data_IF_743661553861
#
_entry.id   IF_743661553861
#
_cell.length_a   1.000
_cell.length_b   1.000
_cell.length_c   1.000
_cell.angle_alpha   90.00
_cell.angle_beta   90.00
_cell.angle_gamma   90.00
#
_symmetry.space_group_name_H-M   'P 1'
#
loop_
_entity.id
_entity.type
_entity.pdbx_description
1 polymer ?
#
# COMPACT_ATOMS: atom_id res chain seq x y z
N UNK A 1 8.18 -11.72 -24.30
CA UNK A 1 9.17 -10.49 -23.68
C UNK A 1 8.56 -9.19 -23.51
N UNK A 2 8.28 -8.40 -22.77
CA UNK A 2 7.66 -7.14 -22.48
C UNK A 2 8.58 -6.20 -22.09
N UNK A 3 8.89 -4.95 -23.16
CA UNK A 3 9.41 -3.90 -23.10
C UNK A 3 8.91 -2.45 -22.87
N UNK A 4 8.99 -1.80 -21.76
CA UNK A 4 8.35 -0.59 -21.57
C UNK A 4 9.45 0.53 -21.75
N UNK A 5 9.33 1.54 -22.36
CA UNK A 5 9.87 2.69 -22.09
C UNK A 5 9.17 4.05 -21.90
N UNK A 6 9.30 4.18 -20.80
CA UNK A 6 9.19 5.08 -19.13
C UNK A 6 9.95 6.69 -19.43
N UNK A 7 9.60 7.83 -19.84
CA UNK A 7 9.73 9.15 -19.48
C UNK A 7 9.78 9.90 -18.78
N UNK A 8 8.66 9.26 -17.45
CA UNK A 8 8.20 9.54 -16.13
C UNK A 8 8.80 9.14 -14.79
N UNK A 9 9.00 9.76 -14.05
CA UNK A 9 9.42 9.43 -12.41
C UNK A 9 8.26 8.56 -12.12
N UNK A 10 7.73 7.61 -12.44
CA UNK A 10 7.09 6.44 -11.41
C UNK A 10 7.74 5.04 -11.20
N UNK A 11 7.72 4.78 -10.47
CA UNK A 11 7.73 3.45 -9.31
C UNK A 11 8.16 2.53 -10.76
N UNK A 12 9.42 1.99 -11.32
CA UNK A 12 8.96 0.35 -11.70
C UNK A 12 8.61 -0.08 -11.29
N UNK A 13 8.68 -0.41 -9.67
CA UNK A 13 7.54 -1.65 -9.40
C UNK A 13 6.18 -1.52 -9.19
N UNK A 14 5.59 -0.57 -9.43
CA UNK A 14 4.36 -0.28 -9.88
C UNK A 14 3.52 -0.75 -11.11
N UNK A 15 4.31 -0.47 -12.09
CA UNK A 15 3.93 -0.87 -13.26
C UNK A 15 4.71 -2.47 -13.43
N UNK A 16 5.20 -2.88 -12.59
CA UNK A 16 6.05 -4.10 -12.28
C UNK A 16 4.88 -5.01 -11.90
N UNK A 17 4.51 -4.65 -11.16
CA UNK A 17 3.38 -5.26 -9.96
C UNK A 17 1.99 -5.45 -10.98
N UNK A 18 1.50 -4.31 -12.02
CA UNK A 18 0.62 -4.07 -12.54
C UNK A 18 0.52 -5.05 -13.68
N UNK A 19 1.65 -5.59 -14.49
CA UNK A 19 1.89 -6.18 -15.36
C UNK A 19 1.39 -7.65 -14.70
N UNK A 20 2.34 -8.00 -13.83
CA UNK A 20 1.96 -9.58 -12.92
C UNK A 20 0.87 -10.10 -12.85
N UNK A 21 -0.11 -9.00 -12.73
CA UNK A 21 -1.60 -9.26 -12.75
C UNK A 21 -2.53 -10.29 -13.69
N UNK A 22 -1.63 -10.06 -14.85
CA UNK A 22 -2.15 -10.26 -16.03
C UNK A 22 -0.61 -11.59 -17.02
N UNK A 23 0.41 -11.20 -16.78
CA UNK A 23 0.98 -11.87 -17.26
C UNK A 23 2.61 -12.02 -16.21
N UNK A 24 2.52 -13.55 -15.60
CA UNK A 24 3.68 -13.96 -14.64
C UNK A 24 4.61 -14.79 -15.66
N UNK A 25 4.72 -14.88 -16.59
CA UNK A 25 5.69 -15.30 -17.84
C UNK A 25 6.64 -14.75 -18.09
N UNK A 26 6.11 -13.97 -18.73
CA UNK A 26 7.23 -12.90 -19.56
C UNK A 26 8.18 -12.40 -18.84
N UNK A 27 9.24 -12.32 -19.18
CA UNK A 27 10.77 -11.36 -19.01
C UNK A 27 10.13 -9.63 -19.46
N UNK A 28 9.86 -9.00 -17.87
CA UNK A 28 9.87 -7.26 -18.06
C UNK A 28 10.89 -7.00 -18.37
N UNK A 29 11.23 -5.70 -19.55
CA UNK A 29 12.74 -4.78 -19.19
C UNK A 29 12.14 -3.40 -19.39
N UNK A 30 12.08 -2.95 -18.29
CA UNK A 30 12.47 -1.01 -18.63
C UNK A 30 13.60 -0.41 -19.44
N UNK A 31 13.62 -0.40 -20.86
CA UNK A 31 14.54 0.57 -21.56
C UNK A 31 14.30 1.38 -21.61
N UNK A 32 15.10 2.87 -21.24
CA UNK A 32 15.32 3.87 -21.71
C UNK A 32 15.84 4.69 -23.12
N UNK A 33 15.64 4.06 -24.06
CA UNK A 33 15.40 4.18 -25.31
C UNK A 33 14.76 3.68 -26.46
N UNK A 34 14.30 5.12 -27.41
CA UNK A 34 13.38 5.15 -28.04
C UNK A 34 13.29 4.60 -29.45
N UNK A 35 14.08 3.09 -29.56
CA UNK A 35 13.98 2.20 -30.92
C UNK A 35 14.00 0.82 -30.13
N UNK A 36 12.72 0.10 -29.90
CA UNK A 36 12.41 -1.16 -29.24
C UNK A 36 11.13 -1.47 -30.54
N UNK A 37 11.38 -2.65 -31.16
CA UNK A 37 10.29 -3.29 -31.44
C UNK A 37 9.84 -4.20 -31.18
N UNK A 38 8.31 -4.05 -31.35
CA UNK A 38 7.46 -4.78 -30.21
C UNK A 38 7.50 -4.50 -28.97
N UNK A 39 7.06 -3.22 -28.29
CA UNK A 39 6.85 -2.51 -27.06
C UNK A 39 6.24 -1.86 -26.64
N UNK A 40 5.82 -1.81 -25.32
CA UNK A 40 4.56 -0.75 -24.82
C UNK A 40 5.21 0.46 -24.61
N UNK A 41 4.58 1.60 -25.10
CA UNK A 41 5.47 2.94 -24.90
C UNK A 41 4.33 3.91 -24.51
N UNK A 42 5.08 4.49 -23.68
CA UNK A 42 4.26 5.15 -22.41
C UNK A 42 4.51 6.48 -23.15
N UNK A 43 3.65 7.68 -23.32
CA UNK A 43 4.17 8.96 -23.56
C UNK A 43 2.79 9.79 -22.43
N UNK A 44 3.92 10.63 -21.89
CA UNK A 44 3.28 11.71 -20.43
C UNK A 44 2.98 13.03 -20.82
N UNK A 45 2.33 13.31 -21.08
CA UNK A 45 1.99 15.26 -21.63
C UNK A 45 1.35 15.81 -20.37
N UNK A 46 1.47 17.04 -20.59
CA UNK A 46 1.16 18.01 -19.26
C UNK A 46 -0.27 17.78 -18.71
N UNK A 47 -1.15 16.84 -19.56
CA UNK A 47 -2.76 16.47 -19.29
C UNK A 47 -2.80 15.40 -20.02
N UNK A 48 -2.00 14.51 -20.24
CA UNK A 48 -2.54 12.90 -20.79
C UNK A 48 -1.10 11.53 -20.66
N UNK A 49 -1.73 10.81 -20.25
CA UNK A 49 -0.93 9.93 -20.80
C UNK A 49 -1.76 8.78 -21.58
N UNK A 50 -0.86 8.37 -22.54
CA UNK A 50 -1.07 7.61 -23.89
C UNK A 50 -0.18 6.31 -23.81
N UNK A 51 -0.61 5.91 -23.91
CA UNK A 51 0.15 3.93 -23.95
C UNK A 51 0.13 3.36 -25.50
N UNK A 52 0.98 2.99 -26.00
CA UNK A 52 0.73 2.13 -27.64
C UNK A 52 1.81 0.98 -27.50
N UNK A 53 0.85 0.39 -28.16
CA UNK A 53 2.27 -1.05 -28.10
C UNK A 53 2.64 -1.68 -29.56
N UNK A 54 3.67 -1.59 -29.84
CA UNK A 54 4.35 -1.94 -31.29
C UNK A 54 3.84 -3.39 -31.70
N UNK A 55 3.26 -3.64 -32.94
CA UNK A 55 2.68 -4.78 -33.51
C UNK A 55 1.48 -5.11 -33.03
N UNK A 56 0.51 -3.88 -32.55
CA UNK A 56 -1.02 -3.99 -32.14
C UNK A 56 -1.67 -2.52 -32.78
N UNK A 57 -1.44 -1.85 -34.05
CA UNK A 57 -1.06 -0.44 -34.74
C UNK A 57 -2.70 -0.30 -34.19
N UNK A 58 -3.81 -0.81 -33.59
CA UNK A 58 -5.23 -0.16 -33.43
C UNK A 58 -5.61 -0.49 -31.77
N UNK A 59 -4.35 -1.01 -30.99
CA UNK A 59 -4.69 -0.49 -29.62
C UNK A 59 -3.73 0.32 -28.83
N UNK A 60 -5.12 1.89 -28.60
CA UNK A 60 -4.44 3.13 -27.77
C UNK A 60 -5.34 3.44 -27.42
N UNK A 61 -4.40 3.84 -25.39
CA UNK A 61 -5.44 4.29 -24.49
C UNK A 61 -5.58 4.88 -24.36
N UNK A 62 -6.08 6.43 -23.84
CA UNK A 62 -5.58 7.72 -23.70
C UNK A 62 -6.26 8.03 -21.91
N UNK A 63 -5.87 8.15 -21.02
CA UNK A 63 -6.40 9.38 -20.25
C UNK A 63 -6.20 10.28 -19.66
N UNK A 64 -7.06 11.14 -19.62
CA UNK A 64 -7.11 12.57 -18.92
C UNK A 64 -6.75 12.75 -17.40
N UNK A 65 -5.77 13.34 -16.82
CA UNK A 65 -4.73 13.15 -15.39
C UNK A 65 -5.56 13.96 -14.80
N UNK A 66 -6.55 14.69 -15.73
CA UNK A 66 -8.01 15.76 -14.40
C UNK A 66 -8.94 15.01 -14.70
N UNK A 67 -8.86 14.06 -15.30
CA UNK A 67 -10.55 13.21 -14.98
C UNK A 67 -10.22 12.50 -13.78
N UNK A 68 -9.14 11.61 -13.16
CA UNK A 68 -9.13 11.25 -12.43
C UNK A 68 -8.98 11.72 -10.41
N UNK A 69 -8.78 12.91 -10.61
CA UNK A 69 -8.33 14.00 -9.38
C UNK A 69 -9.81 14.07 -8.24
N UNK A 70 -9.97 12.65 -7.53
CA UNK A 70 -10.83 12.06 -6.68
C UNK A 70 -10.19 12.82 -5.23
N UNK A 71 -8.76 12.43 -5.38
CA UNK A 71 -7.82 12.43 -4.08
C UNK A 71 -7.07 13.25 -3.39
N UNK A 72 -6.58 13.85 -4.79
CA UNK A 72 -4.81 14.29 -4.60
C UNK A 72 -4.73 15.71 -5.52
N UNK A 73 -4.49 16.59 -4.83
CA UNK A 73 -4.18 17.79 -5.65
C UNK A 73 -3.03 17.85 -6.25
N UNK A 74 -1.91 16.97 -5.67
CA UNK A 74 -0.39 17.03 -6.60
C UNK A 74 -0.24 16.18 -7.79
N UNK A 75 0.07 16.62 -8.46
CA UNK A 75 0.58 16.42 -9.93
C UNK A 75 1.17 15.33 -10.28
N UNK A 76 1.78 14.73 -9.20
CA UNK A 76 3.04 13.65 -9.06
C UNK A 76 2.30 12.72 -9.06
N UNK A 77 1.05 12.42 -8.11
CA UNK A 77 0.22 11.47 -7.88
C UNK A 77 -0.80 11.06 -8.78
N UNK A 78 -1.76 12.67 -9.00
CA UNK A 78 -2.95 12.14 -10.03
C UNK A 78 -1.69 11.46 -11.81
N UNK A 79 -0.62 11.89 -12.08
CA UNK A 79 0.30 11.12 -12.97
C UNK A 79 0.20 9.22 -12.87
N UNK A 80 0.97 9.09 -11.63
CA UNK A 80 0.69 7.94 -11.43
C UNK A 80 -0.37 7.19 -11.13
N UNK A 81 -1.82 7.77 -11.28
CA UNK A 81 -2.83 7.29 -11.25
C UNK A 81 -3.03 7.19 -12.68
N UNK A 82 -2.80 8.21 -13.60
CA UNK A 82 -2.98 8.09 -15.03
C UNK A 82 -2.51 7.02 -15.41
N UNK A 83 -1.50 6.72 -15.24
CA UNK A 83 -0.20 5.56 -15.81
C UNK A 83 -0.74 4.48 -15.48
N UNK A 84 -1.22 4.28 -14.77
CA UNK A 84 -1.82 2.68 -13.71
C UNK A 84 -3.09 2.69 -14.62
N UNK A 85 -3.96 3.75 -14.48
CA UNK A 85 -5.15 3.67 -15.30
C UNK A 85 -4.82 2.90 -16.81
N UNK A 86 -4.30 3.99 -17.72
CA UNK A 86 -3.66 3.71 -19.10
C UNK A 86 -3.64 2.20 -19.27
N UNK A 87 -2.29 1.98 -18.82
CA UNK A 87 -1.75 0.78 -18.61
C UNK A 87 -2.76 -0.89 -18.39
N UNK A 88 -3.73 -0.39 -17.04
CA UNK A 88 -4.18 -1.55 -16.85
C UNK A 88 -5.59 -2.02 -17.55
N UNK A 89 -6.20 -0.66 -18.48
CA UNK A 89 -7.04 -0.38 -20.02
C UNK A 89 -6.47 -1.63 -20.99
N UNK A 90 -5.60 -0.91 -21.21
CA UNK A 90 -4.47 -1.88 -22.80
C UNK A 90 -4.04 -3.23 -22.25
N UNK A 91 -4.07 -3.75 -20.92
CA UNK A 91 -3.39 -5.23 -20.23
C UNK A 91 -4.65 -5.86 -20.25
N UNK A 92 -5.92 -5.35 -20.07
CA UNK A 92 -7.33 -5.87 -19.50
C UNK A 92 -7.50 -6.47 -21.54
N UNK A 93 -7.86 -5.62 -22.25
CA UNK A 93 -8.10 -5.62 -23.48
C UNK A 93 -6.94 -6.76 -24.18
N UNK A 94 -5.35 -6.45 -24.10
CA UNK A 94 -4.63 -7.43 -24.44
C UNK A 94 -4.88 -9.05 -24.56
N UNK A 95 -4.57 -9.54 -22.46
CA UNK A 95 -4.94 -10.33 -22.14
C UNK A 95 -6.23 -10.80 -22.31
N UNK A 96 -7.25 -9.99 -22.71
CA UNK A 96 -8.67 -10.64 -22.29
C UNK A 96 -8.93 -11.42 -21.27
N UNK A 97 -8.49 -10.67 -20.00
CA UNK A 97 -8.38 -10.74 -18.64
C UNK A 97 -8.91 -9.60 -17.76
N UNK A 98 -9.40 -9.83 -16.60
CA UNK A 98 -9.40 -8.41 -15.43
C UNK A 98 -9.36 -8.98 -14.15
N UNK A 99 -8.61 -7.90 -13.06
CA UNK A 99 -8.41 -7.86 -12.25
C UNK A 99 -9.78 -7.28 -11.23
N UNK A 100 -10.11 -8.33 -10.07
CA UNK A 100 -11.28 -7.66 -9.32
C UNK A 100 -11.17 -6.79 -8.66
N UNK A 101 -9.68 -6.12 -8.52
CA UNK A 101 -9.11 -5.15 -7.50
C UNK A 101 -8.92 -3.81 -8.63
N UNK A 102 -9.20 -3.77 -9.98
CA UNK A 102 -8.72 -2.95 -10.86
C UNK A 102 -7.30 -2.73 -11.47
N UNK A 103 -7.13 -1.92 -10.60
CA UNK A 103 -5.16 -0.79 -10.76
C UNK A 103 -4.83 -1.05 -9.45
N UNK A 104 -5.42 -1.94 -8.46
CA UNK A 104 -4.72 -1.49 -6.82
C UNK A 104 -3.57 -2.98 -7.42
N UNK A 105 -2.60 -2.78 -6.61
CA UNK A 105 -1.55 -3.70 -6.77
C UNK A 105 -0.80 -3.40 -4.97
N UNK A 106 -0.95 -4.75 -4.22
CA UNK A 106 -0.85 -4.29 -2.93
C UNK A 106 -1.55 -4.71 -1.92
N UNK A 107 -1.06 -4.63 -0.51
CA UNK A 107 -1.84 -5.21 0.73
C UNK A 107 -3.18 -4.09 1.13
N UNK A 108 -3.92 -4.00 1.58
CA UNK A 108 -4.68 -3.55 2.51
C UNK A 108 -5.84 -2.60 1.47
N UNK A 109 -6.73 -3.27 0.90
CA UNK A 109 -7.82 -2.47 -0.08
C UNK A 109 -8.92 -1.60 0.79
N UNK A 110 -9.44 -2.44 1.86
CA UNK A 110 -10.33 -1.50 2.82
C UNK A 110 -9.93 -0.55 3.46
N UNK A 111 -8.42 0.18 3.23
CA UNK A 111 -7.44 1.27 3.82
C UNK A 111 -8.32 2.33 3.17
N UNK A 112 -8.20 2.02 1.55
CA UNK A 112 -8.89 3.01 0.53
C UNK A 112 -10.36 3.62 0.85
N UNK A 113 -10.84 2.51 1.31
CA UNK A 113 -12.43 2.77 1.67
C UNK A 113 -12.35 3.51 2.66
N UNK A 114 -12.12 3.56 3.81
CA UNK A 114 -11.58 4.32 5.36
C UNK A 114 -11.57 5.35 5.19
N UNK A 115 -10.24 5.69 4.17
CA UNK A 115 -9.99 6.68 4.11
C UNK A 115 -10.75 8.07 3.28
N UNK A 116 -10.92 7.43 2.29
CA UNK A 116 -12.75 8.30 1.46
C UNK A 116 -13.76 8.66 2.64
N UNK A 117 -14.05 7.21 3.41
CA UNK A 117 -15.06 7.84 3.82
C UNK A 117 -14.68 8.75 5.48
N UNK A 118 -13.10 9.10 5.69
CA UNK A 118 -13.22 9.80 6.50
C UNK A 118 -12.87 10.57 6.16
N UNK A 119 -12.44 11.13 5.09
CA UNK A 119 -12.71 12.67 4.21
C UNK A 119 -14.31 13.09 3.67
N UNK A 120 -14.92 12.29 4.15
CA UNK A 120 -16.61 13.12 4.31
C UNK A 120 -17.34 12.51 2.74
N UNK A 121 -16.76 11.45 1.80
CA UNK A 121 -17.52 11.12 0.75
C UNK A 121 -18.60 10.66 1.39
N UNK A 122 -19.89 10.32 0.57
CA UNK A 122 -20.69 9.26 0.72
C UNK A 122 -20.47 7.93 -0.03
N UNK A 123 -21.32 7.18 0.38
CA UNK A 123 -21.35 5.69 -0.06
C UNK A 123 -21.13 5.47 -1.52
N UNK A 124 -22.19 6.40 -2.28
CA UNK A 124 -22.23 6.76 -3.49
C UNK A 124 -20.88 6.78 -4.15
N UNK A 125 -20.04 8.04 -3.70
CA UNK A 125 -19.20 8.48 -4.34
C UNK A 125 -17.91 8.01 -4.16
N UNK A 126 -17.61 7.14 -3.12
CA UNK A 126 -16.87 5.74 -2.70
C UNK A 126 -16.87 5.01 -3.83
N UNK A 127 -18.11 4.17 -3.94
CA UNK A 127 -18.18 3.64 -5.17
C UNK A 127 -17.97 3.97 -6.64
N UNK A 128 -18.52 5.14 -6.69
CA UNK A 128 -18.19 5.90 -8.32
C UNK A 128 -16.46 6.14 -7.97
N UNK A 129 -16.19 6.54 -7.41
CA UNK A 129 -14.48 6.22 -6.81
C UNK A 129 -13.97 4.85 -7.55
N UNK A 130 -13.85 4.22 -6.98
CA UNK A 130 -13.68 2.46 -6.62
C UNK A 130 -13.71 2.08 -8.10
N UNK A 131 -14.84 2.69 -8.81
CA UNK A 131 -15.36 1.90 -10.47
C UNK A 131 -14.59 2.29 -11.22
N UNK A 132 -14.08 3.99 -10.80
CA UNK A 132 -13.85 4.57 -11.98
C UNK A 132 -12.34 5.18 -11.80
N UNK A 133 -11.82 5.45 -10.82
CA UNK A 133 -10.64 5.50 -10.73
C UNK A 133 -9.68 4.39 -10.55
N UNK A 134 -10.09 3.23 -9.55
CA UNK A 134 -9.43 2.14 -10.01
C UNK A 134 -9.42 1.02 -10.41
N UNK A 135 -10.79 1.25 -11.09
CA UNK A 135 -11.89 0.30 -12.01
C UNK A 135 -11.58 -1.25 -11.60
N UNK A 136 -12.41 -1.52 -9.73
CA UNK A 136 -12.52 -2.35 -9.45
C UNK A 136 -14.18 -3.17 -9.56
N UNK A 137 -14.03 -4.13 -9.69
CA UNK A 137 -15.25 -4.94 -10.15
C UNK A 137 -16.52 -4.60 -9.02
N UNK A 138 -17.66 -4.26 -9.16
CA UNK A 138 -18.96 -4.09 -8.20
C UNK A 138 -18.79 -5.05 -7.47
N UNK A 139 -18.45 -6.47 -7.55
CA UNK A 139 -18.99 -7.68 -6.27
C UNK A 139 -17.29 -7.15 -5.22
N UNK A 140 -16.38 -6.66 -5.44
CA UNK A 140 -15.36 -6.46 -5.17
C UNK A 140 -15.68 -5.07 -4.22
N UNK A 141 -16.15 -4.18 -4.66
CA UNK A 141 -16.88 -2.97 -3.95
C UNK A 141 -17.86 -3.19 -2.62
N UNK A 142 -18.32 -3.90 -3.45
CA UNK A 142 -19.68 -4.26 -2.14
C UNK A 142 -19.04 -4.74 -0.96
N UNK A 143 -18.10 -5.84 -1.14
CA UNK A 143 -17.02 -6.57 -0.06
C UNK A 143 -16.34 -5.85 0.68
N UNK A 144 -15.64 -4.61 0.44
CA UNK A 144 -14.82 -3.79 0.84
C UNK A 144 -15.99 -2.47 1.73
N UNK A 145 -16.64 -2.73 1.23
CA UNK A 145 -18.07 -1.63 1.80
C UNK A 145 -18.48 -2.73 2.98
N UNK A 146 -19.01 -3.67 3.29
CA UNK A 146 -19.40 -4.59 4.28
C UNK A 146 -18.00 -4.54 4.72
N UNK A 147 -17.02 -5.15 4.81
CA UNK A 147 -15.50 -5.27 5.79
C UNK A 147 -15.44 -3.84 6.32
N UNK A 148 -15.70 -2.79 5.95
CA UNK A 148 -15.17 -1.65 6.19
C UNK A 148 -16.60 -1.09 7.20
N UNK A 149 -17.80 -1.31 7.05
CA UNK A 149 -18.80 -1.52 7.77
C UNK A 149 -18.21 -1.94 9.54
N UNK A 150 -17.87 -3.63 9.22
CA UNK A 150 -17.64 -4.26 10.53
C UNK A 150 -16.84 -3.75 10.92
N UNK A 151 -15.51 -3.75 10.57
CA UNK A 151 -14.14 -2.66 10.87
C UNK A 151 -14.70 -1.69 11.74
N UNK A 152 -15.42 -0.62 11.15
CA UNK A 152 -15.92 0.83 11.68
C UNK A 152 -16.77 0.37 12.99
N UNK A 153 -17.78 -0.82 12.84
CA UNK A 153 -18.63 -0.60 14.13
C UNK A 153 -17.78 -1.82 15.21
N UNK A 154 -16.59 -2.17 15.05
CA UNK A 154 -15.85 -2.37 15.84
C UNK A 154 -14.53 -0.95 16.28
N UNK A 155 -14.30 -0.76 15.78
CA UNK A 155 -13.12 0.05 15.74
C UNK A 155 -13.99 2.04 16.24
N UNK A 156 -15.01 1.50 17.41
CA UNK A 156 -15.52 2.40 17.95
C UNK A 156 -13.93 3.79 18.45
N UNK A 157 -13.96 4.73 18.38
CA UNK A 157 -12.87 5.37 18.31
C UNK A 157 -13.71 6.43 19.83
N UNK A 158 -12.80 5.64 20.35
CA UNK A 158 -12.92 6.18 21.88
C UNK A 158 -11.96 7.46 21.98
N UNK A 159 -11.45 8.61 22.36
CA UNK A 159 -10.53 9.73 22.09
C UNK A 159 -9.81 9.94 23.23
N UNK A 160 -10.07 9.34 24.19
CA UNK A 160 -9.54 8.80 25.71
C UNK A 160 -8.92 7.25 25.68
N UNK A 161 -8.96 6.97 24.73
CA UNK A 161 -8.15 5.42 24.72
C UNK A 161 -7.32 5.26 23.62
N UNK A 162 -6.14 4.40 24.09
CA UNK A 162 -5.05 4.34 23.04
C UNK A 162 -5.01 2.54 23.26
N UNK A 163 -3.83 2.16 22.08
CA UNK A 163 -3.26 0.86 22.06
C UNK A 163 -1.71 0.80 22.13
N UNK A 164 -0.93 0.56 23.58
CA UNK A 164 0.98 0.32 23.68
C UNK A 164 0.97 -0.87 22.59
N UNK A 165 1.94 -0.46 22.06
CA UNK A 165 3.25 -1.26 21.21
C UNK A 165 4.25 -0.99 21.94
N UNK A 166 4.90 -2.07 22.88
CA UNK A 166 6.43 -2.73 22.86
C UNK A 166 6.88 -3.12 22.31
N UNK A 167 7.95 -2.61 21.15
CA UNK A 167 9.08 -3.38 20.61
C UNK A 167 10.01 -3.75 21.15
N UNK A 168 10.08 -5.40 21.48
CA UNK A 168 11.66 -6.21 22.00
C UNK A 168 12.35 -6.55 20.43
N UNK A 169 13.24 -5.53 20.49
CA UNK A 169 14.25 -5.63 19.05
C UNK A 169 15.44 -7.04 19.35
N UNK A 170 14.68 -7.87 19.89
CA UNK A 170 15.81 -9.09 20.18
C UNK A 170 15.43 -10.49 20.11
N UNK A 171 16.33 -11.27 18.97
CA UNK A 171 16.01 -12.37 18.74
C UNK A 171 16.65 -13.29 19.52
N UNK A 172 16.65 -14.75 19.64
CA UNK A 172 17.84 -15.53 20.19
C UNK A 172 18.60 -16.21 18.66
N UNK A 173 17.81 -16.21 17.64
CA UNK A 173 18.46 -16.30 16.45
C UNK A 173 17.90 -15.07 15.59
N UNK A 174 18.94 -15.07 14.07
CA UNK A 174 18.19 -14.35 12.80
C UNK A 174 17.61 -15.26 11.80
N UNK A 175 16.24 -15.39 11.62
CA UNK A 175 15.91 -15.98 10.48
C UNK A 175 16.10 -15.79 8.96
N UNK A 176 16.84 -16.31 8.45
CA UNK A 176 17.15 -15.94 7.05
C UNK A 176 16.11 -15.00 5.88
N UNK A 177 15.12 -15.39 6.26
CA UNK A 177 14.13 -14.05 5.51
C UNK A 177 13.38 -13.02 6.18
N UNK A 178 14.31 -12.51 7.93
CA UNK A 178 13.67 -11.87 8.44
C UNK A 178 13.66 -10.37 7.85
N UNK A 179 12.69 -9.46 7.39
CA UNK A 179 13.29 -8.73 7.35
C UNK A 179 12.52 -7.40 8.25
N UNK A 180 12.78 -7.59 9.45
CA UNK A 180 12.06 -6.98 10.92
C UNK A 180 13.62 -6.55 11.17
N UNK A 181 13.69 -5.06 11.70
CA UNK A 181 14.56 -4.66 12.42
C UNK A 181 14.92 -5.51 13.85
N UNK A 182 15.87 -6.26 13.91
CA UNK A 182 15.93 -6.77 15.27
C UNK A 182 17.53 -7.47 15.48
N UNK A 183 18.27 -7.04 16.65
CA UNK A 183 19.74 -7.61 16.19
C UNK A 183 19.45 -9.45 17.60
N UNK A 184 20.62 -10.58 17.16
CA UNK A 184 20.48 -11.87 18.17
C UNK A 184 21.38 -11.12 19.47
N UNK A 185 20.16 -11.37 20.31
CA UNK A 185 21.45 -11.42 22.02
C UNK A 185 20.31 -12.47 22.41
N UNK A 186 20.81 -13.12 23.55
CA UNK A 186 20.99 -13.71 24.21
C UNK A 186 21.63 -13.51 25.74
N UNK A 187 22.35 -12.05 26.23
CA UNK A 187 23.15 -11.62 26.88
C UNK A 187 21.94 -11.07 27.70
N UNK A 188 21.74 -11.46 29.15
CA UNK A 188 20.70 -11.45 30.05
C UNK A 188 20.94 -9.94 30.89
N UNK A 189 22.33 -9.44 30.79
CA UNK A 189 22.94 -8.42 31.22
C UNK A 189 22.07 -7.24 30.27
N UNK A 190 22.27 -7.33 29.28
CA UNK A 190 21.69 -6.67 28.05
C UNK A 190 19.98 -6.43 27.68
N UNK A 191 19.81 -7.37 28.09
CA UNK A 191 17.94 -7.57 28.03
C UNK A 191 17.61 -6.73 29.44
N UNK A 192 18.59 -6.84 30.25
CA UNK A 192 18.04 -6.27 31.45
C UNK A 192 18.30 -4.75 31.80
N UNK A 193 19.52 -4.56 30.83
CA UNK A 193 19.92 -2.48 30.76
C UNK A 193 18.75 -2.32 29.81
N UNK A 194 18.33 -3.21 28.83
CA UNK A 194 17.72 -2.89 27.84
C UNK A 194 15.90 -2.31 28.66
N UNK A 195 15.66 -3.10 29.12
CA UNK A 195 14.53 -3.30 30.21
C UNK A 195 13.78 -2.43 30.98
N UNK A 196 15.36 -1.98 31.79
CA UNK A 196 15.33 -1.19 32.46
C UNK A 196 15.07 0.84 31.75
N UNK A 197 15.89 0.94 30.39
CA UNK A 197 15.70 1.57 29.93
C UNK A 197 14.10 1.90 29.15
N UNK A 198 13.56 0.98 28.83
CA UNK A 198 12.58 0.99 28.60
C UNK A 198 11.59 1.28 29.46
N UNK A 199 11.73 0.65 30.94
CA UNK A 199 10.74 1.36 32.02
C UNK A 199 10.82 2.52 32.37
N UNK A 200 12.04 3.48 32.22
CA UNK A 200 12.57 4.62 32.07
C UNK A 200 11.93 5.34 31.37
N UNK A 201 11.59 4.90 29.92
CA UNK A 201 10.99 5.52 28.82
C UNK A 201 9.56 5.35 29.01
N UNK A 202 8.76 4.40 29.19
CA UNK A 202 7.43 4.19 29.90
C UNK A 202 6.96 5.17 30.82
N UNK A 203 7.85 5.14 31.76
CA UNK A 203 7.29 6.18 33.10
C UNK A 203 7.71 7.59 32.58
N UNK A 204 8.04 7.93 31.18
CA UNK A 204 8.81 9.55 31.21
C UNK A 204 7.56 9.58 30.44
N UNK A 205 6.38 8.56 29.43
CA UNK A 205 5.98 8.69 28.66
C UNK A 205 4.35 8.75 29.10
N UNK A 206 4.29 7.90 30.39
CA UNK A 206 3.21 8.01 31.30
C UNK A 206 2.30 9.49 31.45
N UNK A 207 3.34 10.50 31.56
CA UNK A 207 2.75 11.81 31.81
C UNK A 207 2.14 12.35 31.26
N UNK A 208 2.46 12.22 29.67
CA UNK A 208 1.69 12.20 28.10
C UNK A 208 0.40 11.55 28.48
N UNK A 209 0.33 10.28 28.69
CA UNK A 209 -1.17 10.05 28.78
C UNK A 209 -1.92 10.49 29.69
N UNK A 210 -2.06 10.78 31.17
CA UNK A 210 -2.29 11.76 32.05
C UNK A 210 -2.90 12.72 31.63
N UNK A 211 -1.76 13.86 31.29
CA UNK A 211 -2.08 15.31 30.53
C UNK A 211 -3.08 15.25 30.19
N UNK A 212 -3.07 14.02 29.15
CA UNK A 212 -4.04 14.27 27.95
C UNK A 212 -5.16 13.31 28.46
N UNK A 213 -5.56 13.20 29.40
CA UNK A 213 -6.65 11.84 30.27
C UNK A 213 -6.78 10.79 28.94
N UNK A 214 -5.74 10.18 28.44
CA UNK A 214 -5.66 8.73 28.06
C UNK A 214 -5.51 7.44 28.70
N UNK A 215 -6.04 6.95 28.19
CA UNK A 215 -6.39 5.33 28.94
C UNK A 215 -5.84 4.42 28.09
N UNK A 216 -4.81 3.25 28.49
CA UNK A 216 -4.40 1.94 27.52
C UNK A 216 -5.45 1.28 27.57
N UNK A 217 -6.15 0.80 26.69
CA UNK A 217 -6.66 0.03 26.47
C UNK A 217 -6.59 -1.68 26.00
N UNK A 218 -5.01 -1.82 25.20
CA UNK A 218 -4.46 -2.74 24.79
C UNK A 218 -2.77 -2.46 24.69
N UNK A 219 -2.33 -3.47 25.11
CA UNK A 219 -0.98 -3.65 24.86
C UNK A 219 -0.63 -5.05 24.19
N UNK A 220 0.37 -4.72 23.05
CA UNK A 220 0.64 -5.91 22.22
C UNK A 220 2.30 -5.59 22.26
N UNK A 221 2.75 -6.54 22.69
CA UNK A 221 4.18 -6.42 23.01
C UNK A 221 5.02 -7.61 21.55
N UNK A 222 6.15 -7.07 20.72
CA UNK A 222 5.84 -7.56 19.26
C UNK A 222 8.00 -6.92 19.58
N UNK A 223 7.96 -7.12 18.16
CA UNK A 223 9.48 -6.83 17.58
C UNK A 223 10.18 -8.05 16.93
N UNK A 224 11.39 -8.27 17.74
CA UNK A 224 11.91 -9.49 17.38
C UNK A 224 11.63 -10.90 17.58
N UNK A 225 11.79 -11.10 19.01
CA UNK A 225 11.22 -12.66 19.75
C UNK A 225 10.79 -12.15 21.16
N UNK A 226 9.71 -11.64 21.48
CA UNK A 226 9.40 -11.21 22.75
C UNK A 226 9.99 -12.24 23.91
N UNK A 227 9.97 -13.43 23.63
CA UNK A 227 10.12 -14.62 24.37
C UNK A 227 11.16 -14.91 24.67
N UNK A 228 12.04 -14.22 24.14
CA UNK A 228 13.51 -14.20 24.12
C UNK A 228 14.20 -13.73 26.11
N UNK A 229 13.03 -12.90 26.03
CA UNK A 229 12.62 -13.02 27.51
C UNK A 229 12.45 -13.44 28.50
N UNK A 230 12.55 -13.64 30.09
CA UNK A 230 12.55 -14.59 30.83
C UNK A 230 10.57 -14.19 31.06
N UNK A 231 10.17 -15.49 31.99
CA UNK A 231 8.52 -15.15 32.51
C UNK A 231 8.90 -14.28 33.53
N UNK A 232 10.18 -13.54 34.22
CA UNK A 232 10.64 -12.81 35.44
C UNK A 232 10.38 -11.22 34.46
N UNK A 233 10.61 -10.86 33.55
CA UNK A 233 11.42 -9.98 32.77
C UNK A 233 10.25 -9.21 31.86
N UNK A 234 9.25 -10.33 31.61
CA UNK A 234 8.06 -10.12 30.75
C UNK A 234 6.51 -9.49 32.04
#
# INVERSE_FOLDING_TARGET
>A
MININLNASISKNEIYNLIRIFDKSSQIRFDDKDHLSHAMVIMVDNTRVTLNADGLEKMASSVDVCELSYFYDEYTVRLKLAIRHTLYKLLREYFNRESNYGILTGTRPVKLVRTTLERGFSHQEIENVLKQTYLMAEGTIKRLLSICAVENSLLKKDPSSISLYIGIPYCPSRCHYCSFISEVCKDEIILDRYLDILIEELAAKADILVSNQLSVKSVYVGGGTPTVLTARQL
#
